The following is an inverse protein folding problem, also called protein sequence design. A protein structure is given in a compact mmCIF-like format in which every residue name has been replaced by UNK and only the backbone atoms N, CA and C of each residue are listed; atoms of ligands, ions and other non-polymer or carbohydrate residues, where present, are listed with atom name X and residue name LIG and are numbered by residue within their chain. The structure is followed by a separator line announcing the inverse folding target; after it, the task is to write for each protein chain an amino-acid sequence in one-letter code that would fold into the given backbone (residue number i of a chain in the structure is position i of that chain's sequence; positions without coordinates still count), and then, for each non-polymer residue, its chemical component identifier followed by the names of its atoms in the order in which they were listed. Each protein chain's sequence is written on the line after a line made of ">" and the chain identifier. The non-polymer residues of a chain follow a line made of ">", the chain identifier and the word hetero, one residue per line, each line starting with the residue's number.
data_IF_347736681411
#
_entry.id   IF_347736681411
#
_cell.length_a   1.000
_cell.length_b   1.000
_cell.length_c   1.000
_cell.angle_alpha   90.00
_cell.angle_beta   90.00
_cell.angle_gamma   90.00
#
_symmetry.space_group_name_H-M   'P 1'
#
loop_
_entity.id
_entity.type
_entity.pdbx_description
1 polymer ?
#
# COMPACT_ATOMS: atom_id res chain seq x y z
N UNK A 1 -24.82 -9.09 20.97
CA UNK A 1 -24.06 -8.09 20.17
C UNK A 1 -22.64 -7.99 20.25
N UNK A 2 -21.58 -8.42 19.81
CA UNK A 2 -20.13 -8.28 19.83
C UNK A 2 -20.09 -7.07 20.05
N UNK A 3 -19.01 -6.53 20.39
CA UNK A 3 -18.63 -5.43 20.45
C UNK A 3 -17.67 -5.76 19.60
N UNK A 4 -17.07 -4.66 18.57
CA UNK A 4 -15.92 -5.15 17.64
C UNK A 4 -14.35 -4.83 18.62
N UNK A 5 -13.74 -5.99 18.99
CA UNK A 5 -12.56 -5.98 19.74
C UNK A 5 -11.76 -4.68 18.45
N UNK A 6 -11.33 -3.44 19.66
CA UNK A 6 -10.76 -2.16 19.45
C UNK A 6 -9.29 -3.51 18.98
N UNK A 7 -8.62 -2.97 17.73
CA UNK A 7 -7.33 -3.78 17.08
C UNK A 7 -6.19 -2.64 17.85
N UNK A 8 -6.27 -2.93 19.17
CA UNK A 8 -4.55 -2.02 19.55
C UNK A 8 -4.15 -2.69 19.90
N UNK A 9 -4.36 -3.79 19.12
CA UNK A 9 -2.61 -4.99 19.66
C UNK A 9 -2.41 -6.08 18.44
N UNK A 10 -3.07 -5.12 17.17
CA UNK A 10 -2.97 -6.36 15.81
C UNK A 10 -1.40 -5.99 15.66
N UNK A 11 -0.63 -6.71 15.33
CA UNK A 11 0.65 -6.76 14.62
C UNK A 11 0.62 -5.53 13.34
N UNK A 12 -0.38 -5.36 12.63
CA UNK A 12 -0.72 -4.24 11.58
C UNK A 12 -0.59 -2.99 11.96
N UNK A 13 -1.12 -2.85 13.13
CA UNK A 13 -1.14 -1.71 13.64
C UNK A 13 0.58 -0.89 13.91
N UNK A 14 1.24 -1.64 14.79
CA UNK A 14 2.37 -1.26 14.68
C UNK A 14 3.33 -0.99 13.71
N UNK A 15 3.15 -1.88 13.09
CA UNK A 15 3.91 -1.89 11.45
C UNK A 15 3.25 -0.65 10.72
N UNK A 16 1.91 0.09 10.91
CA UNK A 16 1.04 1.21 10.64
C UNK A 16 1.94 2.48 11.07
N UNK A 17 1.90 2.33 12.24
CA UNK A 17 2.85 3.61 12.63
C UNK A 17 4.06 3.31 12.19
N UNK A 18 4.72 2.40 12.49
CA UNK A 18 6.41 2.50 12.10
C UNK A 18 6.49 3.37 10.73
N UNK A 19 5.73 2.31 9.64
CA UNK A 19 5.82 3.11 8.30
C UNK A 19 5.24 4.54 8.35
N UNK A 20 4.35 5.08 8.51
CA UNK A 20 3.43 6.34 8.76
C UNK A 20 4.52 7.20 9.61
N UNK A 21 5.65 6.69 10.45
CA UNK A 21 6.64 7.66 10.99
C UNK A 21 8.47 7.69 10.18
N UNK A 22 8.16 6.31 9.48
CA UNK A 22 9.16 6.80 8.36
C UNK A 22 8.93 7.51 7.02
N UNK A 23 8.12 7.51 7.11
CA UNK A 23 7.02 8.69 5.59
C UNK A 23 7.17 10.32 5.91
N UNK A 24 7.41 10.50 7.48
CA UNK A 24 7.49 11.88 7.89
C UNK A 24 8.82 12.69 7.38
N UNK A 25 9.75 11.45 6.92
CA UNK A 25 11.01 11.79 6.68
C UNK A 25 11.14 11.93 5.14
N UNK A 26 9.90 11.97 4.17
CA UNK A 26 9.86 11.79 2.62
C UNK A 26 9.66 12.76 2.02
N UNK A 27 9.61 12.89 1.07
CA UNK A 27 8.87 14.25 0.16
C UNK A 27 7.65 13.74 -0.41
N UNK A 28 7.08 11.86 -0.61
CA UNK A 28 6.37 11.62 -1.20
C UNK A 28 4.97 12.02 -0.75
N UNK A 29 4.84 12.76 0.50
CA UNK A 29 3.26 13.14 0.91
C UNK A 29 2.46 12.25 1.83
N UNK A 30 2.08 13.00 2.31
CA UNK A 30 1.37 12.57 4.06
C UNK A 30 0.51 11.97 3.88
N UNK A 31 0.20 10.90 2.96
CA UNK A 31 -1.27 9.96 2.47
C UNK A 31 -0.79 8.98 1.61
N UNK A 32 0.22 8.92 1.80
CA UNK A 32 1.35 8.17 0.51
C UNK A 32 1.48 6.61 1.12
N UNK A 33 1.63 6.86 2.59
CA UNK A 33 2.37 5.40 3.09
C UNK A 33 1.30 4.27 3.54
N UNK A 34 0.00 4.87 3.85
CA UNK A 34 -0.92 3.21 3.62
C UNK A 34 -1.36 2.82 2.06
N UNK A 35 -0.62 3.81 1.14
CA UNK A 35 -0.97 2.86 -0.10
C UNK A 35 0.58 1.90 -0.05
N UNK A 36 1.75 2.69 -0.15
CA UNK A 36 2.82 1.28 0.27
C UNK A 36 2.09 0.16 1.20
N UNK A 37 1.93 0.58 2.31
CA UNK A 37 1.03 -0.29 3.02
C UNK A 37 0.12 -1.66 2.64
N UNK A 38 -1.21 -1.04 2.30
CA UNK A 38 -1.83 -1.92 1.66
C UNK A 38 -1.06 -3.03 -0.06
N UNK A 39 -0.89 -2.48 -0.53
CA UNK A 39 0.25 -2.83 -1.74
C UNK A 39 1.04 -3.94 -1.47
N UNK A 40 1.82 -4.17 -0.55
CA UNK A 40 2.34 -4.52 0.54
C UNK A 40 1.53 -6.03 1.10
N UNK A 41 0.47 -5.65 1.66
CA UNK A 41 -0.41 -6.69 2.45
C UNK A 41 -1.23 -7.43 1.18
N UNK A 42 -1.29 -6.80 0.26
CA UNK A 42 -2.18 -7.24 -1.54
C UNK A 42 -1.18 -8.30 -1.71
N UNK A 43 0.00 -7.93 -2.05
CA UNK A 43 1.21 -9.01 -2.39
C UNK A 43 1.18 -10.29 -1.47
N UNK A 44 0.88 -10.25 -0.56
CA UNK A 44 1.72 -10.85 0.97
C UNK A 44 0.69 -12.41 1.20
N UNK A 45 1.47 -12.95 1.83
CA UNK A 45 0.66 -14.78 2.15
C UNK A 45 -1.04 -14.53 2.50
N UNK A 46 -1.09 -13.51 3.62
CA UNK A 46 -2.33 -12.71 4.53
C UNK A 46 -3.00 -11.52 3.60
N UNK A 47 -3.67 -11.41 2.38
CA UNK A 47 -4.31 -10.07 2.27
C UNK A 47 -5.21 -9.78 2.85
N UNK A 48 -5.80 -10.37 4.07
CA UNK A 48 -6.99 -10.26 4.72
C UNK A 48 -6.58 -8.70 5.93
N UNK A 49 -5.49 -8.79 5.82
CA UNK A 49 -4.59 -7.73 7.16
C UNK A 49 -4.96 -6.69 6.50
N UNK A 50 -5.52 -6.77 4.93
CA UNK A 50 -5.80 -4.85 4.88
C UNK A 50 -7.12 -4.95 5.14
N UNK A 51 -7.91 -5.13 5.94
CA UNK A 51 -8.83 -4.80 6.94
C UNK A 51 -8.37 -4.01 8.31
N UNK A 52 -7.43 -4.26 8.39
CA UNK A 52 -6.63 -3.79 9.72
C UNK A 52 -5.98 -2.77 9.45
N UNK A 53 -5.51 -2.37 8.14
CA UNK A 53 -5.02 -1.36 7.77
C UNK A 53 -6.17 -0.22 8.07
N UNK A 54 -7.41 -0.60 7.14
CA UNK A 54 -8.40 0.17 7.17
C UNK A 54 -8.89 0.74 8.63
N UNK A 55 -8.93 -0.41 9.29
CA UNK A 55 -9.45 -0.02 10.73
C UNK A 55 -8.65 0.95 11.25
N UNK A 56 -7.76 1.07 11.18
CA UNK A 56 -6.08 1.82 11.76
C UNK A 56 -6.29 3.18 11.06
N UNK A 57 -6.65 3.15 9.82
CA UNK A 57 -6.55 4.24 9.00
C UNK A 57 -7.87 5.10 9.30
N UNK A 58 -9.15 4.94 9.85
CA UNK A 58 -10.60 5.06 9.77
C UNK A 58 -10.72 6.18 11.66
N UNK A 59 -9.71 5.13 12.30
CA UNK A 59 -9.65 6.11 13.47
C UNK A 59 -8.86 7.19 13.99
N UNK A 60 -8.37 7.89 12.94
CA UNK A 60 -7.71 8.89 12.94
C UNK A 60 -8.46 10.19 12.64
N UNK A 61 -8.30 11.19 13.60
CA UNK A 61 -9.23 12.51 13.18
C UNK A 61 -9.60 13.27 11.75
N UNK A 62 -8.88 12.79 10.97
CA UNK A 62 -9.24 13.27 9.46
C UNK A 62 -10.27 12.70 8.95
N UNK A 63 -10.06 11.13 9.22
CA UNK A 63 -11.68 10.30 8.69
C UNK A 63 -12.80 10.33 9.64
N UNK A 64 -12.86 11.31 10.27
CA UNK A 64 -14.30 11.57 11.44
C UNK A 64 -15.25 11.68 10.48
N UNK A 65 -15.56 11.95 9.37
CA UNK A 65 -16.80 12.12 8.51
C UNK A 65 -16.76 10.90 7.47
N UNK A 66 -18.18 10.26 7.48
CA UNK A 66 -18.07 9.55 6.41
C UNK A 66 -17.57 10.01 4.91
N UNK A 67 -17.63 11.26 3.91
CA UNK A 67 -17.53 11.93 3.55
C UNK A 67 -15.34 11.54 2.99
N UNK A 68 -14.66 11.70 4.22
CA UNK A 68 -13.53 11.44 4.30
C UNK A 68 -13.27 10.20 3.91
N UNK A 69 -13.82 9.29 5.07
CA UNK A 69 -13.77 7.72 4.90
C UNK A 69 -14.35 6.95 3.61
N UNK A 70 -15.23 7.44 2.81
CA UNK A 70 -15.17 7.41 1.51
C UNK A 70 -14.71 7.72 0.14
N UNK A 71 -13.45 8.93 0.39
CA UNK A 71 -12.57 9.34 -0.37
C UNK A 71 -11.20 8.29 -0.12
N UNK A 72 -10.87 7.89 1.25
CA UNK A 72 -9.90 7.06 1.61
C UNK A 72 -10.11 6.17 0.89
N UNK A 73 -11.70 5.19 1.52
CA UNK A 73 -11.80 3.42 0.42
C UNK A 73 -11.55 3.66 -0.68
N UNK A 74 -12.37 5.10 -1.78
CA UNK A 74 -11.67 5.04 -3.17
C UNK A 74 -10.22 4.92 -3.35
N UNK A 75 -9.83 5.47 -2.84
CA UNK A 75 -7.78 5.59 -3.24
C UNK A 75 -7.37 4.28 -2.79
N UNK A 76 -8.31 3.34 -1.83
CA UNK A 76 -7.53 2.16 -1.30
C UNK A 76 -7.84 1.00 -2.62
N UNK A 77 -9.56 1.32 -2.52
CA UNK A 77 -9.95 0.51 -4.02
C UNK A 77 -9.17 0.69 -5.55
N UNK A 78 -8.94 1.48 -5.95
CA UNK A 78 -7.76 1.81 -6.86
C UNK A 78 -6.87 1.19 -7.13
N UNK A 79 -6.10 1.62 -5.55
CA UNK A 79 -4.90 0.82 -5.26
C UNK A 79 -4.75 -0.87 -5.64
N UNK A 80 -5.52 -1.16 -4.95
CA UNK A 80 -6.14 -2.89 -5.22
C UNK A 80 -6.35 -3.49 -6.38
N UNK A 81 -7.29 -2.67 -6.88
CA UNK A 81 -7.48 -2.77 -8.93
C UNK A 81 -6.53 -2.88 -9.59
N UNK A 82 -5.68 -1.78 -9.09
CA UNK A 82 -4.06 -1.60 -9.84
C UNK A 82 -3.33 -2.70 -9.54
N UNK A 83 -3.06 -3.18 -8.38
CA UNK A 83 -2.23 -4.64 -8.71
C UNK A 83 -2.83 -5.13 -8.26
N UNK A 84 -4.05 -6.25 -9.43
CA UNK A 84 -4.38 -7.00 -9.84
C UNK A 84 -3.44 -7.38 -11.26
N UNK A 85 -3.26 -6.58 -12.05
CA UNK A 85 -2.28 -6.84 -13.39
C UNK A 85 -0.61 -7.32 -12.51
N UNK A 86 -0.85 -6.83 -11.53
CA UNK A 86 0.78 -6.97 -10.40
C UNK A 86 1.18 -8.54 -10.08
N UNK A 87 0.32 -8.73 -8.87
CA UNK A 87 -0.17 -9.78 -8.16
C UNK A 87 -1.03 -11.02 -8.36
N UNK A 88 -1.57 -10.61 -9.71
CA UNK A 88 -2.61 -11.77 -9.59
C UNK A 88 -4.05 -10.95 -9.28
N UNK A 89 -5.52 -11.32 -9.57
CA UNK A 89 -6.73 -11.35 -9.00
C UNK A 89 -7.32 -11.67 -7.65
N UNK A 90 -6.46 -12.41 -7.14
CA UNK A 90 -7.28 -12.78 -6.16
C UNK A 90 -7.12 -12.16 -5.27
N UNK A 91 -5.33 -12.02 -4.36
CA UNK A 91 -4.93 -11.62 -3.43
C UNK A 91 -5.83 -9.65 -3.60
N UNK A 92 -5.95 -9.37 -4.06
CA UNK A 92 -6.07 -7.49 -4.03
C UNK A 92 -7.97 -7.79 -3.66
N UNK A 93 -8.59 -8.67 -4.67
CA UNK A 93 -10.16 -8.80 -4.22
C UNK A 93 -10.04 -9.63 -2.82
N UNK A 94 -8.93 -10.33 -2.76
CA UNK A 94 -10.01 -10.96 -1.38
C UNK A 94 -9.97 -9.50 -0.46
N UNK A 95 -8.49 -8.84 -0.38
CA UNK A 95 -8.00 -7.46 0.39
C UNK A 95 -9.25 -6.77 0.26
N UNK A 96 -10.16 -6.43 -0.83
CA UNK A 96 -11.10 -5.42 -1.12
C UNK A 96 -12.20 -6.20 -0.46
N UNK A 97 -12.28 -7.71 -0.26
CA UNK A 97 -13.61 -8.22 0.55
C UNK A 97 -13.59 -8.32 1.85
N UNK A 98 -12.14 -8.45 2.43
CA UNK A 98 -11.74 -7.87 3.66
C UNK A 98 -12.35 -7.00 4.12
N UNK A 99 -11.77 -5.78 3.80
CA UNK A 99 -11.95 -4.41 3.87
C UNK A 99 -13.52 -3.91 3.72
N UNK A 100 -14.68 -4.85 3.14
CA UNK A 100 -15.91 -4.64 2.56
C UNK A 100 -17.00 -5.12 4.20
N UNK A 101 -16.17 -6.11 5.15
CA UNK A 101 -16.57 -6.42 5.91
C UNK A 101 -17.02 -5.74 6.89
N UNK A 102 -16.07 -5.09 7.10
CA UNK A 102 -15.62 -4.06 8.24
C UNK A 102 -16.15 -2.72 7.85
N UNK A 103 -16.75 -2.12 6.84
CA UNK A 103 -16.92 -1.01 6.42
C UNK A 103 -18.38 -0.82 6.39
N UNK A 104 -18.89 -0.09 6.99
CA UNK A 104 -20.01 0.74 7.68
C UNK A 104 -20.92 0.84 6.33
N UNK A 105 -21.97 0.96 6.44
CA UNK A 105 -23.13 1.10 5.42
C UNK A 105 -22.76 2.19 4.68
N UNK A 106 -23.09 3.56 5.63
CA UNK A 106 -22.70 4.96 5.45
C UNK A 106 -21.61 5.30 4.37
N UNK A 107 -20.49 4.17 4.97
CA UNK A 107 -18.68 4.80 4.45
C UNK A 107 -19.02 4.07 2.64
N UNK A 108 -20.31 3.14 2.49
CA UNK A 108 -19.94 2.38 0.81
C UNK A 108 -20.15 3.06 -0.01
N UNK A 109 -18.57 3.87 -0.59
CA UNK A 109 -18.67 4.11 -1.99
C UNK A 109 -19.41 3.45 -3.14
N UNK A 110 -20.57 4.13 -3.60
CA UNK A 110 -21.06 3.36 -4.99
C UNK A 110 -20.34 3.77 -6.17
N UNK A 111 -20.00 5.25 -6.07
CA UNK A 111 -19.74 5.93 -7.33
C UNK A 111 -18.41 5.15 -8.11
N UNK A 112 -18.86 5.36 -9.45
CA UNK A 112 -18.05 4.96 -10.59
C UNK A 112 -16.80 5.35 -10.67
N UNK A 113 -15.60 4.95 -10.23
CA UNK A 113 -14.29 5.60 -10.26
C UNK A 113 -13.36 5.79 -12.09
N UNK A 114 -14.18 5.01 -12.53
CA UNK A 114 -13.58 4.52 -14.15
C UNK A 114 -14.25 5.02 -15.45
N UNK A 115 -15.41 5.50 -15.28
CA UNK A 115 -16.31 6.09 -16.07
C UNK A 115 -15.38 6.97 -17.55
N UNK A 116 -14.50 7.75 -16.93
CA UNK A 116 -13.67 8.54 -17.97
C UNK A 116 -12.34 8.34 -17.53
N UNK A 117 -12.10 6.95 -17.44
CA UNK A 117 -10.23 6.48 -16.88
C UNK A 117 -9.39 6.59 -18.91
N UNK A 118 -8.34 7.80 -17.95
CA UNK A 118 -6.93 7.77 -19.22
C UNK A 118 -5.86 7.05 -18.78
N UNK A 119 -5.40 6.89 -19.71
CA UNK A 119 -3.96 6.26 -19.75
C UNK A 119 -2.22 6.87 -19.88
N UNK A 120 -2.84 8.11 -18.57
CA UNK A 120 -1.98 9.08 -18.94
C UNK A 120 -0.35 8.87 -17.86
N UNK A 121 0.27 10.14 -17.61
CA UNK A 121 1.74 9.35 -17.14
C UNK A 121 1.58 10.06 -15.59
N UNK A 122 0.31 10.48 -15.22
CA UNK A 122 0.29 10.87 -13.80
C UNK A 122 -0.26 9.13 -13.24
N UNK A 123 -1.19 8.23 -14.22
CA UNK A 123 -1.32 7.22 -13.60
C UNK A 123 -0.07 5.88 -13.54
N UNK A 124 0.80 6.03 -15.06
CA UNK A 124 2.21 5.31 -14.38
C UNK A 124 2.46 5.60 -13.34
N UNK A 125 2.97 7.03 -12.44
CA UNK A 125 3.53 7.44 -11.55
C UNK A 125 2.99 6.99 -10.47
N UNK A 126 1.34 6.57 -10.24
CA UNK A 126 1.23 6.14 -9.23
C UNK A 126 0.77 4.24 -9.21
N UNK A 127 1.65 3.94 -10.22
CA UNK A 127 1.54 2.47 -10.67
C UNK A 127 2.51 1.40 -10.01
N UNK A 128 3.86 2.21 -9.45
CA UNK A 128 4.88 1.70 -9.51
C UNK A 128 5.31 0.49 -8.05
N UNK A 129 4.43 1.05 -7.09
CA UNK A 129 4.92 0.49 -6.55
C UNK A 129 4.74 -1.29 -5.69
N UNK A 130 3.74 -1.89 -6.67
CA UNK A 130 3.50 -2.85 -5.66
C UNK A 130 4.58 -4.03 -5.99
N UNK A 131 5.41 -4.25 -6.55
CA UNK A 131 6.37 -5.00 -7.11
C UNK A 131 7.23 -6.15 -5.99
N UNK A 132 8.09 -5.12 -5.51
CA UNK A 132 8.86 -5.33 -4.72
C UNK A 132 8.59 -6.31 -3.28
N UNK A 133 7.34 -6.71 -3.31
CA UNK A 133 6.76 -7.51 -2.00
C UNK A 133 7.21 -8.98 -2.82
N UNK A 134 7.08 -9.02 -4.38
CA UNK A 134 7.16 -10.57 -4.24
C UNK A 134 8.46 -11.06 -4.68
N UNK A 135 9.78 -10.09 -4.22
CA UNK A 135 11.11 -10.87 -4.13
C UNK A 135 11.28 -11.32 -5.48
N UNK A 136 11.29 -10.49 -6.54
CA UNK A 136 11.28 -11.10 -7.94
C UNK A 136 12.66 -9.65 -7.98
N UNK A 137 13.90 -10.31 -8.48
CA UNK A 137 14.85 -9.61 -9.03
C UNK A 137 15.27 -8.75 -10.11
N UNK A 138 15.09 -9.22 -10.69
CA UNK A 138 14.84 -8.26 -12.26
C UNK A 138 14.07 -7.07 -12.12
N UNK A 139 12.80 -7.41 -11.77
CA UNK A 139 11.66 -6.45 -12.00
C UNK A 139 12.01 -5.53 -10.46
N UNK A 140 12.03 -5.89 -9.70
CA UNK A 140 12.25 -4.87 -8.67
C UNK A 140 13.61 -3.99 -8.44
N UNK A 141 15.29 -4.91 -9.31
CA UNK A 141 15.86 -3.84 -9.97
C UNK A 141 15.41 -2.54 -10.91
N UNK A 142 14.46 -3.06 -12.03
CA UNK A 142 13.67 -2.35 -12.94
C UNK A 142 12.85 -1.46 -12.13
N UNK A 143 12.29 -1.42 -11.24
CA UNK A 143 11.03 -0.71 -10.49
C UNK A 143 12.01 0.12 -9.51
N UNK A 144 12.94 -0.24 -8.87
CA UNK A 144 13.86 0.92 -8.25
C UNK A 144 14.05 1.50 -8.62
N UNK A 145 15.01 1.30 -10.19
CA UNK A 145 15.74 2.71 -10.71
C UNK A 145 14.23 3.46 -11.59
N UNK A 146 13.24 2.55 -11.82
CA UNK A 146 12.37 3.44 -12.62
C UNK A 146 11.77 5.01 -11.17
N UNK A 147 11.30 4.30 -10.04
CA UNK A 147 10.87 5.20 -9.37
C UNK A 147 12.09 6.66 -9.08
N UNK A 148 13.51 6.03 -9.49
CA UNK A 148 14.21 7.14 -9.56
C UNK A 148 14.39 7.91 -10.77
N UNK A 149 14.27 7.20 -11.77
CA UNK A 149 14.29 8.24 -12.92
C UNK A 149 12.70 8.85 -12.99
N UNK A 150 11.62 8.99 -12.32
CA UNK A 150 10.73 9.71 -12.09
C UNK A 150 11.05 10.84 -11.54
N UNK A 151 11.81 10.97 -10.86
CA UNK A 151 12.02 11.98 -9.90
C UNK A 151 12.36 11.95 -8.49
N UNK A 152 11.79 10.44 -7.91
CA UNK A 152 11.78 10.07 -6.09
C UNK A 152 13.55 10.50 -6.02
N UNK A 153 14.12 10.76 -4.71
CA UNK A 153 15.13 10.81 -4.42
C UNK A 153 15.35 9.57 -3.80
N UNK A 154 16.61 9.44 -4.12
CA UNK A 154 17.44 8.34 -3.67
C UNK A 154 16.94 7.83 -1.88
N UNK A 155 17.05 8.69 -0.97
CA UNK A 155 16.86 8.60 0.14
C UNK A 155 14.83 8.47 0.50
N UNK A 156 13.93 8.93 -0.37
CA UNK A 156 12.86 8.34 -0.56
C UNK A 156 12.53 7.00 -1.17
N UNK A 157 13.44 6.73 -1.70
CA UNK A 157 13.36 5.44 -2.49
C UNK A 157 14.04 4.41 -1.67
N UNK A 158 15.10 4.51 -1.02
CA UNK A 158 15.51 4.01 0.51
C UNK A 158 14.12 3.71 1.86
N UNK A 159 13.73 5.05 2.04
CA UNK A 159 12.66 4.20 2.59
C UNK A 159 11.65 3.54 2.24
N UNK A 160 11.41 3.85 1.37
CA UNK A 160 10.61 2.44 0.16
C UNK A 160 10.83 1.20 0.63
N UNK A 161 11.83 1.29 0.48
CA UNK A 161 12.68 -0.39 0.01
C UNK A 161 12.58 -0.34 1.64
N UNK A 162 13.14 0.01 2.90
CA UNK A 162 13.14 -0.57 4.22
C UNK A 162 11.86 -0.64 4.80
N UNK A 163 10.25 0.23 4.10
CA UNK A 163 9.40 -0.10 4.35
C UNK A 163 8.46 -1.78 4.28
N UNK A 164 9.04 -1.85 2.73
CA UNK A 164 9.12 -3.01 2.22
C UNK A 164 9.76 -4.21 2.98
N UNK A 165 10.78 -4.01 3.30
CA UNK A 165 11.56 -5.22 4.21
C UNK A 165 10.68 -5.37 5.60
N UNK A 166 10.18 -4.57 6.04
CA UNK A 166 9.54 -4.37 7.07
C UNK A 166 7.93 -4.97 7.22
N UNK A 167 7.24 -5.11 5.99
CA UNK A 167 5.94 -6.21 5.88
C UNK A 167 6.41 -6.97 5.76
N UNK A 168 7.18 -7.12 4.72
CA UNK A 168 7.97 -8.56 4.72
C UNK A 168 8.28 -9.48 5.73
N UNK A 169 8.97 -8.68 6.88
CA UNK A 169 9.22 -9.21 8.41
C UNK A 169 8.04 -10.20 9.16
N UNK A 170 7.05 -9.14 8.89
CA UNK A 170 5.30 -10.05 9.56
C UNK A 170 4.88 -11.54 8.96
N UNK A 171 5.55 -11.69 8.03
CA UNK A 171 5.01 -13.02 7.25
C UNK A 171 6.06 -13.82 6.59
N UNK A 172 7.67 -13.77 7.95
CA UNK A 172 8.41 -14.22 7.77
C UNK A 172 9.15 -14.42 6.51
N UNK A 173 9.13 -13.63 5.33
CA UNK A 173 8.95 -13.62 3.96
C UNK A 173 10.56 -13.32 4.27
N UNK A 174 11.59 -14.22 3.15
CA UNK A 174 13.01 -13.71 3.11
C UNK A 174 13.16 -12.94 1.65
N UNK A 175 13.46 -11.67 2.25
CA UNK A 175 13.65 -11.17 0.75
C UNK A 175 14.88 -10.78 0.01
N UNK A 176 15.59 -12.26 0.11
CA UNK A 176 16.88 -12.18 -0.54
C UNK A 176 17.53 -12.03 -1.86
N UNK A 177 16.18 -11.83 -2.86
CA UNK A 177 16.73 -11.46 -4.37
C UNK A 177 16.47 -9.51 -4.41
N UNK A 178 15.67 -9.08 -3.59
CA UNK A 178 15.59 -7.64 -3.51
C UNK A 178 16.78 -7.16 -3.99
N UNK A 179 17.59 -5.93 -4.88
CA UNK A 179 18.76 -5.55 -4.63
C UNK A 179 18.40 -4.37 -3.46
N UNK A 180 19.65 -4.15 -3.00
CA UNK A 180 19.80 -2.51 -2.54
C UNK A 180 19.90 -1.81 -3.43
N UNK A 181 18.67 -0.27 -2.98
CA UNK A 181 19.09 1.19 -3.68
C UNK A 181 20.47 1.40 -4.56
N UNK A 182 21.58 1.47 -3.61
CA UNK A 182 22.68 1.37 -4.02
C UNK A 182 23.09 0.86 -5.51
N UNK A 183 22.81 -0.44 -4.78
CA UNK A 183 23.33 -1.38 -6.09
C UNK A 183 22.41 -0.98 -7.36
N UNK A 184 21.25 -0.43 -7.78
CA UNK A 184 20.58 0.12 -9.00
C UNK A 184 20.75 1.56 -9.11
N UNK A 185 21.85 2.29 -8.46
CA UNK A 185 22.35 3.81 -8.43
C UNK A 185 23.06 4.02 -9.87
N UNK A 186 23.99 2.72 -9.65
CA UNK A 186 24.27 2.40 -11.00
C UNK A 186 23.87 2.48 -12.49
N UNK A 187 22.71 2.53 -12.79
CA UNK A 187 22.27 2.05 -13.73
C UNK A 187 20.67 3.34 -14.16
N UNK A 188 20.89 4.55 -13.11
CA UNK A 188 19.76 5.48 -13.53
C UNK A 188 20.23 6.88 -13.61
#
# INVERSE_FOLDING_TARGET
>A
MSTPNLPTQSPVAELCHSIETSFKSTSLGPDSWYLLTITCLSGSPDPELGKDLYLYVIQKEKNSTSAARQTFIRRIREALVKCVSIVGCCKPIEAIIAISQVEQEEDRDSSLTREYWQCDQANHERGMICIMIQNLRKETHWHIGGTRRIGVSKEDTQVLWECIQRVARIFDLKMNKVPTVDAVEYDV
#
